data_IF_870448101410
#
_entry.id   IF_870448101410
#
_cell.length_a   1.000
_cell.length_b   1.000
_cell.length_c   1.000
_cell.angle_alpha   90.00
_cell.angle_beta   90.00
_cell.angle_gamma   90.00
#
_symmetry.space_group_name_H-M   'P 1'
#
loop_
_entity.id
_entity.type
_entity.pdbx_description
1 polymer ?
#
# COMPACT_ATOMS: atom_id res chain seq x y z
N UNK A 1 2.62 -3.93 -6.18
CA UNK A 1 3.71 -4.67 -5.43
C UNK A 1 4.72 -4.60 -7.21
N UNK A 2 6.14 -4.92 -5.84
CA UNK A 2 6.86 -5.11 -6.90
C UNK A 2 7.82 -6.07 -6.36
N UNK A 3 8.73 -6.33 -6.89
CA UNK A 3 9.85 -7.41 -6.92
C UNK A 3 11.09 -6.84 -6.83
N UNK A 4 11.29 -5.22 -7.02
CA UNK A 4 12.56 -4.74 -7.11
C UNK A 4 13.40 -4.48 -8.62
N UNK A 5 12.86 -5.17 -9.63
CA UNK A 5 13.86 -5.66 -10.67
C UNK A 5 13.31 -4.06 -11.59
N UNK A 6 11.86 -4.47 -12.15
CA UNK A 6 11.10 -3.11 -13.10
C UNK A 6 9.97 -3.28 -12.81
N UNK A 7 9.03 -2.23 -13.30
CA UNK A 7 7.32 -1.88 -13.17
C UNK A 7 6.82 -2.92 -13.40
N UNK A 8 5.57 -3.38 -12.71
CA UNK A 8 4.84 -5.11 -13.28
C UNK A 8 3.95 -5.00 -12.41
N UNK A 9 3.31 -3.93 -11.56
CA UNK A 9 2.03 -3.31 -11.47
C UNK A 9 1.86 -4.54 -10.56
N UNK A 10 1.99 -4.87 -9.77
CA UNK A 10 1.58 -6.31 -9.17
C UNK A 10 0.41 -6.60 -7.79
N UNK A 11 -0.51 -7.23 -7.51
CA UNK A 11 -1.16 -6.97 -6.10
C UNK A 11 -0.72 -6.76 -5.35
N UNK A 12 -0.85 -6.16 -3.56
CA UNK A 12 -0.20 -5.58 -2.68
C UNK A 12 0.01 -7.28 -2.42
N UNK A 13 1.36 -7.50 -1.64
CA UNK A 13 1.17 -8.35 -0.67
C UNK A 13 1.87 -10.09 -1.86
N UNK A 14 2.30 -9.77 -3.09
CA UNK A 14 2.52 -10.70 -4.12
C UNK A 14 3.81 -10.26 -4.47
N UNK A 15 4.31 -9.11 -3.85
CA UNK A 15 6.01 -8.65 -4.45
C UNK A 15 6.73 -8.78 -3.00
N UNK A 16 7.98 -8.03 -2.80
CA UNK A 16 8.53 -7.31 -1.69
C UNK A 16 8.22 -6.28 -1.01
N UNK A 17 7.29 -4.94 -1.24
CA UNK A 17 6.95 -3.97 -0.56
C UNK A 17 6.56 -4.35 0.35
N UNK A 18 7.29 -3.56 1.71
CA UNK A 18 6.67 -3.40 3.00
C UNK A 18 5.95 -1.82 2.87
N UNK A 19 4.72 -2.12 2.50
CA UNK A 19 3.37 -0.81 2.44
C UNK A 19 3.26 -0.59 3.68
N UNK A 20 3.90 -1.37 5.23
CA UNK A 20 3.55 -0.89 6.76
C UNK A 20 4.58 0.08 6.91
N UNK A 21 6.17 -0.33 6.58
CA UNK A 21 6.85 1.01 6.73
C UNK A 21 6.62 1.77 5.89
N UNK A 22 6.44 1.66 4.53
CA UNK A 22 6.00 3.11 3.80
C UNK A 22 5.15 3.89 4.29
N UNK A 23 3.47 3.57 4.84
CA UNK A 23 2.51 4.50 4.77
C UNK A 23 3.21 4.74 6.86
N UNK A 24 3.69 4.48 7.52
CA UNK A 24 4.57 4.99 8.53
C UNK A 24 5.21 6.06 8.37
N UNK A 25 6.00 5.77 7.24
CA UNK A 25 6.62 6.89 6.95
C UNK A 25 6.65 8.21 6.25
N UNK A 26 5.16 7.86 5.11
CA UNK A 26 4.53 9.21 4.42
C UNK A 26 3.75 9.81 5.74
N UNK A 27 3.26 9.06 6.28
CA UNK A 27 2.17 9.73 7.64
C UNK A 27 3.02 10.74 8.13
N UNK A 28 4.13 9.75 8.78
CA UNK A 28 5.13 10.36 9.68
C UNK A 28 5.34 11.81 9.07
N UNK A 29 5.41 12.14 7.53
CA UNK A 29 5.96 13.39 7.25
C UNK A 29 4.78 14.60 7.30
N UNK A 30 3.90 14.24 7.79
CA UNK A 30 2.41 14.70 7.79
C UNK A 30 1.68 14.75 6.48
N UNK A 31 2.01 14.17 5.66
CA UNK A 31 0.95 13.75 4.38
C UNK A 31 -0.39 13.92 4.37
N UNK A 32 -1.23 14.36 3.97
CA UNK A 32 -2.97 14.06 4.17
C UNK A 32 -3.54 14.28 3.03
N UNK A 33 -2.65 13.98 1.57
CA UNK A 33 -3.80 13.70 0.49
C UNK A 33 -4.39 11.87 0.51
N UNK A 34 -4.76 12.10 -0.68
CA UNK A 34 -5.75 10.90 -0.89
C UNK A 34 -4.69 9.94 -2.06
N UNK A 35 -4.56 7.90 -1.44
CA UNK A 35 -3.56 7.08 -1.78
C UNK A 35 -4.69 6.96 -3.03
N UNK A 36 -3.96 5.97 -4.38
CA UNK A 36 -4.44 5.59 -5.42
C UNK A 36 -4.40 4.49 -5.94
N UNK A 37 -5.03 3.62 -5.94
CA UNK A 37 -4.77 1.99 -6.26
C UNK A 37 -4.33 2.23 -7.83
N UNK A 38 -3.05 1.13 -8.50
CA UNK A 38 -2.94 1.66 -10.29
C UNK A 38 -2.46 0.03 -10.44
N UNK A 39 -3.60 -0.72 -10.51
CA UNK A 39 -3.12 -1.79 -10.78
C UNK A 39 -3.87 -3.26 -11.08
N UNK A 40 -3.80 -4.28 -11.71
CA UNK A 40 -4.87 -4.99 -12.65
C UNK A 40 -6.69 -4.39 -12.68
N UNK A 41 -7.30 -5.31 -11.74
CA UNK A 41 -8.40 -4.57 -12.01
C UNK A 41 -9.51 -3.65 -11.00
N UNK A 42 -10.67 -3.33 -10.97
CA UNK A 42 -11.17 -2.58 -9.74
C UNK A 42 -10.95 -3.34 -8.57
N UNK A 43 -11.25 -4.51 -8.74
CA UNK A 43 -11.70 -5.53 -7.72
C UNK A 43 -10.61 -5.92 -6.77
N UNK A 44 -9.44 -5.98 -7.48
CA UNK A 44 -8.03 -5.67 -7.27
C UNK A 44 -7.66 -4.94 -6.64
N UNK A 45 -7.90 -3.81 -7.32
CA UNK A 45 -7.67 -2.34 -6.50
C UNK A 45 -8.72 -2.31 -5.23
N UNK A 46 -9.81 -2.84 -5.14
CA UNK A 46 -9.84 -2.75 -3.99
C UNK A 46 -9.79 -3.46 -2.55
N UNK A 47 -9.63 -5.01 -3.07
CA UNK A 47 -8.80 -5.46 -2.25
C UNK A 47 -7.63 -5.58 -1.94
N UNK A 48 -6.56 -4.91 -3.29
CA UNK A 48 -5.58 -4.58 -2.43
C UNK A 48 -5.44 -3.07 -1.53
N UNK A 49 -6.49 -2.06 -1.46
CA UNK A 49 -6.78 -1.28 -0.64
C UNK A 49 -6.78 -1.84 1.02
N UNK A 50 -7.78 -2.65 1.07
CA UNK A 50 -7.91 -3.53 2.35
C UNK A 50 -6.52 -3.87 3.02
N UNK A 51 -6.24 -5.12 1.88
CA UNK A 51 -4.81 -5.73 2.24
C UNK A 51 -3.62 -3.90 2.92
N UNK A 52 -3.93 -3.25 2.00
CA UNK A 52 -2.48 -2.19 2.54
C UNK A 52 -3.21 -1.54 3.76
N UNK A 53 -4.23 -1.31 3.87
CA UNK A 53 -4.80 -0.64 5.32
C UNK A 53 -4.62 -1.79 6.79
N UNK A 54 -4.68 -2.99 6.37
CA UNK A 54 -4.16 -3.88 7.48
C UNK A 54 -2.89 -4.06 8.07
N UNK A 55 -1.45 -3.46 6.80
CA UNK A 55 -0.47 -3.24 6.62
C UNK A 55 -0.71 -2.15 7.94
N UNK A 56 -0.55 -0.54 7.44
CA UNK A 56 -0.70 0.18 7.92
C UNK A 56 -1.33 0.63 9.45
N UNK A 57 -2.43 -0.43 9.32
CA UNK A 57 -2.81 -0.75 11.25
C UNK A 57 -1.83 -1.53 12.06
N UNK A 58 -1.43 -2.33 11.51
CA UNK A 58 -0.09 -3.10 12.15
C UNK A 58 1.20 -2.30 12.86
N UNK A 59 1.47 -1.53 11.71
CA UNK A 59 2.74 -0.42 11.41
C UNK A 59 2.37 0.34 12.53
N UNK A 60 1.28 0.42 13.47
CA UNK A 60 0.28 1.82 14.03
C UNK A 60 0.12 2.75 13.54
N UNK A 61 0.00 2.46 12.25
CA UNK A 61 -0.58 4.22 11.77
C UNK A 61 -2.04 4.27 12.14
N UNK A 62 -2.29 5.69 12.29
CA UNK A 62 -3.68 5.55 12.34
C UNK A 62 -4.77 6.15 11.60
N UNK A 63 -5.64 5.35 10.92
CA UNK A 63 -6.39 5.06 9.81
C UNK A 63 -7.73 5.37 10.52
N UNK A 64 -8.26 6.55 10.79
CA UNK A 64 -9.56 7.53 10.64
C UNK A 64 -9.98 7.65 9.42
#
# INVERSE_FOLDING_TARGET
DNNGSYEIHQRPGEGTIDFGAMFKKIEGLGYKGHYTNGFTTLDDMLAGRYYMLARAAEAGVKID
#
